data_IF_869231256249
#
_entry.id   IF_869231256249
#
_cell.length_a   1.000
_cell.length_b   1.000
_cell.length_c   1.000
_cell.angle_alpha   90.00
_cell.angle_beta   90.00
_cell.angle_gamma   90.00
#
_symmetry.space_group_name_H-M   'P 1'
#
loop_
_entity.id
_entity.type
_entity.pdbx_description
1 polymer ?
#
# COMPACT_ATOMS: atom_id res chain seq x y z
N UNK A 1 16.83 -12.63 -32.82
CA UNK A 1 17.36 -10.82 -32.38
C UNK A 1 15.94 -10.95 -31.64
N UNK A 2 16.06 -10.23 -30.12
CA UNK A 2 15.40 -10.24 -29.18
C UNK A 2 14.71 -8.44 -28.52
N UNK A 3 13.73 -8.21 -29.49
CA UNK A 3 13.19 -6.93 -29.15
C UNK A 3 13.46 -6.58 -27.88
N UNK A 4 14.35 -5.61 -27.75
CA UNK A 4 14.50 -4.37 -27.25
C UNK A 4 13.22 -3.69 -26.91
N UNK A 5 12.24 -4.11 -26.15
CA UNK A 5 11.11 -3.54 -25.64
C UNK A 5 11.78 -1.88 -25.23
N UNK A 6 11.40 -0.99 -25.66
CA UNK A 6 12.08 0.43 -25.38
C UNK A 6 10.88 0.83 -24.31
N UNK A 7 12.05 0.99 -23.04
CA UNK A 7 11.36 1.19 -21.59
C UNK A 7 11.18 2.83 -21.66
N UNK A 8 10.32 3.32 -22.77
CA UNK A 8 10.68 4.66 -22.76
C UNK A 8 8.69 5.44 -21.85
N UNK A 9 8.82 4.80 -20.55
CA UNK A 9 8.31 5.73 -19.13
C UNK A 9 8.60 6.71 -18.88
N UNK A 10 7.84 7.67 -18.72
CA UNK A 10 8.17 9.13 -18.32
C UNK A 10 9.63 8.41 -17.44
N UNK A 11 10.64 9.72 -17.54
CA UNK A 11 11.68 9.57 -16.58
C UNK A 11 12.10 10.48 -16.16
N UNK A 12 12.24 10.73 -14.56
CA UNK A 12 12.67 12.02 -13.88
C UNK A 12 14.15 12.63 -14.86
N UNK A 13 13.97 14.19 -14.76
CA UNK A 13 15.65 14.26 -15.44
C UNK A 13 16.78 14.56 -14.54
N UNK A 14 17.75 14.91 -14.65
CA UNK A 14 19.07 15.73 -14.08
C UNK A 14 18.97 15.41 -12.20
N UNK A 15 17.98 16.72 -11.90
CA UNK A 15 17.44 16.92 -10.75
C UNK A 15 15.68 16.98 -10.49
N UNK A 16 15.35 16.60 -9.44
CA UNK A 16 14.28 16.21 -9.11
C UNK A 16 13.93 16.45 -7.69
N UNK A 17 12.59 17.61 -7.76
CA UNK A 17 12.05 18.10 -6.65
C UNK A 17 11.14 17.45 -5.65
N UNK A 18 10.93 17.77 -4.58
CA UNK A 18 10.38 16.44 -4.07
C UNK A 18 9.50 17.52 -2.70
N UNK A 19 7.89 17.54 -3.37
CA UNK A 19 7.42 18.24 -1.81
C UNK A 19 6.81 17.02 -0.85
N UNK A 20 6.99 17.36 0.65
CA UNK A 20 6.23 16.33 1.63
C UNK A 20 4.62 17.20 1.54
N UNK A 21 4.02 16.54 2.18
CA UNK A 21 2.41 16.53 2.76
C UNK A 21 2.60 17.56 3.21
N UNK A 22 1.29 18.89 3.24
CA UNK A 22 1.39 20.07 4.00
C UNK A 22 1.25 19.62 5.51
N UNK A 23 0.36 18.34 6.05
CA UNK A 23 0.33 18.07 7.59
C UNK A 23 1.71 17.51 8.29
N UNK A 24 2.87 17.28 7.54
CA UNK A 24 3.73 16.56 7.28
C UNK A 24 4.77 18.03 8.21
N UNK A 25 4.56 19.19 7.28
CA UNK A 25 5.78 20.28 7.61
C UNK A 25 5.37 20.87 8.83
N UNK A 26 4.59 21.29 9.46
CA UNK A 26 4.21 21.18 11.50
C UNK A 26 5.35 20.44 12.06
N UNK A 27 5.91 19.44 11.67
CA UNK A 27 5.92 18.25 12.88
C UNK A 27 7.75 18.53 12.31
N UNK A 28 8.16 19.50 11.27
CA UNK A 28 9.90 18.62 11.07
C UNK A 28 10.60 19.98 11.39
N UNK A 29 11.82 19.99 11.76
CA UNK A 29 12.62 20.97 11.96
C UNK A 29 13.40 21.28 10.49
N UNK A 30 13.00 22.27 9.61
CA UNK A 30 13.68 22.12 8.50
C UNK A 30 14.35 23.45 8.10
N UNK A 31 15.68 23.44 7.69
CA UNK A 31 16.55 24.61 7.65
C UNK A 31 15.93 25.76 6.79
N UNK A 32 14.86 25.44 5.88
CA UNK A 32 14.51 26.57 4.87
C UNK A 32 13.31 26.04 3.98
N UNK A 33 13.22 26.41 2.87
CA UNK A 33 12.20 26.45 1.88
C UNK A 33 12.39 25.02 0.68
N UNK A 34 14.03 24.92 0.87
CA UNK A 34 15.07 24.02 0.00
C UNK A 34 15.93 23.69 1.14
N UNK A 35 15.84 22.37 0.97
CA UNK A 35 16.71 21.13 1.84
C UNK A 35 16.88 19.78 1.29
N UNK A 36 17.98 19.39 2.20
CA UNK A 36 18.34 18.38 1.46
C UNK A 36 18.04 16.63 2.49
N UNK A 37 18.16 15.63 1.70
CA UNK A 37 17.72 14.36 2.11
C UNK A 37 18.24 14.20 4.04
N UNK A 38 19.24 14.93 4.53
CA UNK A 38 20.05 15.13 5.90
C UNK A 38 18.38 15.80 6.81
N UNK A 39 18.20 16.32 6.53
CA UNK A 39 16.67 17.34 7.22
C UNK A 39 15.78 16.30 7.87
N UNK A 40 15.85 15.04 6.96
CA UNK A 40 14.90 14.30 7.32
C UNK A 40 14.96 12.56 7.86
N UNK A 41 16.44 12.40 8.14
CA UNK A 41 17.09 11.66 9.09
C UNK A 41 16.51 10.94 10.08
N UNK A 42 16.25 11.89 11.19
CA UNK A 42 15.79 11.99 12.35
C UNK A 42 14.42 11.56 12.80
N UNK A 43 13.76 12.41 11.92
CA UNK A 43 12.25 12.20 12.14
C UNK A 43 11.41 10.78 12.04
N UNK A 44 10.54 11.00 12.98
CA UNK A 44 9.94 9.96 13.33
C UNK A 44 8.93 10.21 12.13
N UNK A 45 8.72 9.08 10.80
CA UNK A 45 7.28 9.19 9.69
C UNK A 45 6.87 8.42 9.57
N UNK A 46 5.03 8.41 9.17
CA UNK A 46 4.77 6.86 9.06
C UNK A 46 5.47 6.21 8.50
N UNK A 47 5.22 4.63 8.45
CA UNK A 47 5.88 3.61 7.83
C UNK A 47 5.35 3.41 5.84
N UNK A 48 4.34 4.57 5.30
CA UNK A 48 4.21 4.32 3.80
C UNK A 48 4.58 5.67 3.24
N UNK A 49 4.54 6.63 4.52
CA UNK A 49 5.45 7.93 3.88
C UNK A 49 7.13 7.49 3.74
N UNK A 50 7.94 7.05 4.67
CA UNK A 50 9.43 6.66 4.69
C UNK A 50 9.08 5.48 3.65
N UNK A 51 8.30 4.99 3.47
CA UNK A 51 8.48 4.01 2.18
C UNK A 51 8.72 4.04 0.92
N UNK A 52 7.51 5.85 0.90
CA UNK A 52 7.45 6.64 -0.44
C UNK A 52 8.91 6.94 -0.68
N UNK A 53 9.29 7.82 0.61
CA UNK A 53 10.57 8.24 0.53
C UNK A 53 11.47 7.57 0.24
N UNK A 54 11.74 6.14 0.72
CA UNK A 54 12.80 5.07 0.00
C UNK A 54 12.85 5.18 -1.23
N UNK A 55 11.48 4.84 -1.74
CA UNK A 55 11.16 4.50 -3.29
C UNK A 55 12.02 5.82 -3.99
N UNK A 56 11.50 6.47 -3.94
CA UNK A 56 11.80 7.72 -4.36
C UNK A 56 13.46 8.38 -4.45
N UNK A 57 14.07 7.70 -3.61
CA UNK A 57 15.55 8.12 -2.79
C UNK A 57 16.29 6.64 -3.72
N UNK A 58 15.76 5.53 -3.80
CA UNK A 58 16.28 4.82 -4.26
C UNK A 58 16.19 4.86 -5.95
N UNK A 59 15.31 5.28 -6.56
CA UNK A 59 15.14 5.63 -7.94
C UNK A 59 16.02 6.47 -8.52
N UNK A 60 16.29 7.88 -7.67
CA UNK A 60 17.05 9.27 -7.99
C UNK A 60 18.63 8.41 -7.86
N UNK A 61 18.90 7.83 -6.68
CA UNK A 61 20.08 6.89 -6.96
C UNK A 61 20.21 6.37 -7.67
N UNK A 62 19.76 5.17 -8.26
CA UNK A 62 19.97 4.14 -9.35
C UNK A 62 20.06 5.03 -10.62
N UNK A 63 19.33 6.62 -10.83
CA UNK A 63 19.80 7.08 -12.16
C UNK A 63 20.70 8.36 -12.22
N UNK A 64 21.39 8.46 -11.10
CA UNK A 64 22.01 9.77 -10.64
C UNK A 64 21.07 10.97 -10.64
N UNK A 65 19.97 10.99 -10.50
CA UNK A 65 19.38 12.14 -10.32
C UNK A 65 19.68 12.91 -9.17
N UNK A 66 20.03 14.27 -9.05
CA UNK A 66 19.81 14.88 -7.63
C UNK A 66 18.80 15.09 -7.12
N UNK A 67 18.23 14.91 -5.48
CA UNK A 67 17.38 14.82 -5.48
C UNK A 67 17.19 15.90 -3.93
N UNK A 68 16.03 17.39 -3.59
CA UNK A 68 16.35 18.30 -3.17
C UNK A 68 14.62 18.47 -2.63
N UNK A 69 14.46 18.88 -1.42
CA UNK A 69 13.00 18.49 -0.91
C UNK A 69 12.65 19.90 -1.12
N UNK A 70 11.39 20.49 -0.99
CA UNK A 70 10.59 22.04 -1.28
C UNK A 70 9.05 21.97 -0.45
N UNK A 71 9.69 22.52 0.73
CA UNK A 71 8.89 22.73 1.98
C UNK A 71 7.37 23.28 1.72
N UNK A 72 7.31 24.38 1.10
CA UNK A 72 6.48 25.33 1.13
C UNK A 72 6.59 25.53 -0.37
N UNK A 73 5.71 24.59 -1.44
CA UNK A 73 5.59 24.89 -3.08
C UNK A 73 4.52 26.28 -3.39
N UNK A 74 3.77 25.91 -2.49
CA UNK A 74 2.51 27.07 -2.60
C UNK A 74 3.02 28.43 -2.99
N UNK A 75 4.12 28.82 -2.29
CA UNK A 75 4.96 30.29 -2.19
C UNK A 75 5.25 30.56 -3.36
N UNK A 76 5.59 29.53 -4.27
CA UNK A 76 6.72 29.41 -5.85
C UNK A 76 5.76 29.93 -6.73
N UNK A 77 4.35 30.61 -6.60
CA UNK A 77 3.58 30.46 -8.21
C UNK A 77 4.27 31.38 -8.79
N UNK A 78 4.45 32.60 -8.12
CA UNK A 78 4.54 33.64 -9.07
C UNK A 78 5.78 35.14 -8.50
N UNK A 79 6.06 35.99 -9.30
CA UNK A 79 7.09 37.49 -8.60
C UNK A 79 8.57 36.78 -8.47
N UNK A 80 8.73 37.82 -7.07
CA UNK A 80 9.83 37.05 -6.64
C UNK A 80 10.73 36.33 -6.16
N UNK A 81 9.42 35.35 -5.55
CA UNK A 81 9.33 33.95 -4.87
C UNK A 81 9.54 32.92 -5.47
N UNK A 82 9.37 33.16 -7.26
CA UNK A 82 9.39 32.30 -7.80
C UNK A 82 10.84 32.06 -9.04
N UNK A 83 11.03 33.72 -9.02
CA UNK A 83 12.55 33.61 -9.47
C UNK A 83 13.46 33.46 -8.62
N UNK A 84 13.10 33.16 -7.08
CA UNK A 84 14.16 33.14 -5.91
C UNK A 84 14.36 31.35 -5.96
N UNK A 85 13.00 30.88 -6.65
CA UNK A 85 13.47 29.42 -6.00
C UNK A 85 13.74 28.80 -8.15
N UNK A 86 13.45 29.57 -9.00
CA UNK A 86 14.33 29.45 -10.34
C UNK A 86 16.01 29.20 -10.16
N UNK A 87 16.20 30.59 -9.24
CA UNK A 87 17.93 30.41 -9.48
C UNK A 87 18.25 29.41 -8.39
N UNK A 88 17.96 28.58 -7.49
CA UNK A 88 18.10 27.50 -7.06
C UNK A 88 18.03 26.33 -7.03
N UNK A 89 16.40 26.00 -8.00
CA UNK A 89 16.66 24.53 -8.51
C UNK A 89 17.51 24.24 -9.29
N UNK A 90 18.02 24.97 -10.30
CA UNK A 90 18.47 24.89 -11.52
C UNK A 90 17.89 24.45 -12.73
N UNK A 91 18.42 23.16 -13.23
CA UNK A 91 17.62 22.69 -14.25
C UNK A 91 16.86 21.94 -14.11
N UNK A 92 16.20 21.62 -12.65
CA UNK A 92 15.04 20.78 -12.03
C UNK A 92 14.07 21.39 -13.02
N UNK A 93 13.54 19.93 -13.84
CA UNK A 93 12.44 20.14 -14.22
C UNK A 93 11.01 19.07 -13.56
N UNK A 94 11.43 18.47 -13.38
CA UNK A 94 10.41 17.30 -12.56
C UNK A 94 10.08 17.81 -10.61
N UNK A 95 8.63 17.57 -10.39
CA UNK A 95 9.02 17.77 -9.46
C UNK A 95 7.95 16.34 -8.82
N UNK A 96 7.94 15.49 -7.75
CA UNK A 96 6.99 14.84 -7.28
C UNK A 96 6.46 15.55 -6.04
N UNK A 97 4.85 15.70 -6.10
CA UNK A 97 3.89 15.72 -4.78
C UNK A 97 4.19 14.63 -4.41
N UNK A 98 4.50 14.51 -2.85
CA UNK A 98 3.53 13.61 -2.38
C UNK A 98 2.62 14.13 -1.63
N UNK A 99 1.36 13.23 -1.89
CA UNK A 99 -0.15 13.21 -1.20
C UNK A 99 -0.56 12.64 -0.26
N UNK A 100 -0.98 12.74 1.03
CA UNK A 100 -1.73 12.62 1.68
C UNK A 100 -3.12 12.11 1.45
N UNK A 101 -3.79 12.70 0.47
CA UNK A 101 -5.47 12.65 -0.36
C UNK A 101 -5.39 14.19 0.78
N UNK A 102 -5.47 14.88 1.75
CA UNK A 102 -5.90 15.99 1.95
C UNK A 102 -4.86 17.49 1.26
N UNK A 103 -4.35 17.02 0.71
CA UNK A 103 -3.14 18.20 -0.08
C UNK A 103 -2.36 17.79 -1.44
N UNK A 104 -2.22 18.52 -2.03
CA UNK A 104 -1.47 18.26 -3.76
C UNK A 104 -1.06 19.54 -3.98
N UNK A 105 0.36 19.29 -4.14
CA UNK A 105 1.28 20.93 -3.91
C UNK A 105 1.67 20.97 -4.67
N UNK A 106 1.28 21.33 -6.13
CA UNK A 106 2.10 21.58 -7.53
C UNK A 106 3.03 22.52 -7.79
N UNK A 107 4.06 22.22 -8.16
CA UNK A 107 4.67 23.80 -8.63
C UNK A 107 4.77 24.08 -9.99
N UNK A 108 3.81 25.55 -10.24
CA UNK A 108 4.03 26.01 -11.45
C UNK A 108 4.62 25.79 -12.57
N UNK A 109 4.80 25.36 -14.18
CA UNK A 109 6.31 25.84 -14.73
C UNK A 109 6.64 24.36 -14.42
N UNK A 110 6.89 23.29 -13.55
CA UNK A 110 7.29 22.00 -13.26
C UNK A 110 6.50 21.02 -14.31
N UNK A 111 7.00 19.87 -14.34
CA UNK A 111 6.35 18.50 -14.53
C UNK A 111 6.33 18.16 -13.09
N UNK A 112 4.70 18.04 -13.05
CA UNK A 112 4.30 17.83 -11.90
C UNK A 112 4.15 15.87 -11.88
N UNK A 113 4.20 15.30 -10.91
CA UNK A 113 4.16 14.00 -10.53
C UNK A 113 3.28 13.59 -9.39
N UNK A 114 2.64 13.04 -9.04
CA UNK A 114 1.80 12.91 -8.10
C UNK A 114 1.96 11.45 -7.35
N UNK A 115 2.47 11.51 -6.17
CA UNK A 115 2.46 10.16 -5.35
C UNK A 115 1.81 10.09 -3.81
N UNK A 116 0.37 9.27 -4.35
CA UNK A 116 -0.53 9.41 -3.50
C UNK A 116 -0.44 8.02 -2.31
N UNK A 117 -0.68 8.35 -1.30
CA UNK A 117 -0.35 7.67 0.25
C UNK A 117 -1.32 7.95 1.42
N UNK A 118 -1.22 7.42 2.29
CA UNK A 118 -0.98 6.20 2.22
C UNK A 118 -2.66 5.70 1.51
N UNK A 119 -2.33 4.51 0.66
CA UNK A 119 -3.30 3.68 -0.13
C UNK A 119 -3.89 2.58 0.66
N UNK A 120 -5.06 2.80 0.57
CA UNK A 120 -6.07 1.09 1.41
C UNK A 120 -6.45 2.21 2.76
N UNK A 121 -6.14 3.38 2.76
CA UNK A 121 -7.22 4.01 4.01
C UNK A 121 -8.07 5.22 3.39
N UNK A 122 -9.48 4.19 3.79
CA UNK A 122 -10.30 5.34 3.22
C UNK A 122 -10.42 6.15 3.56
N UNK A 123 -10.14 6.75 4.61
CA UNK A 123 -10.16 8.28 4.64
C UNK A 123 -8.68 9.37 4.36
N UNK A 124 -7.70 9.10 3.66
CA UNK A 124 -7.10 9.73 2.90
C UNK A 124 -7.97 9.52 1.48
N UNK A 125 -8.21 8.30 1.00
CA UNK A 125 -8.89 7.79 -0.46
C UNK A 125 -10.04 8.94 -0.30
N UNK A 126 -10.70 9.46 0.65
CA UNK A 126 -12.24 10.29 0.89
C UNK A 126 -11.79 11.67 0.33
N UNK A 127 -10.42 11.83 1.09
CA UNK A 127 -9.80 13.11 1.19
C UNK A 127 -9.68 13.63 -0.08
N UNK A 128 -8.71 12.50 -0.69
CA UNK A 128 -8.57 12.74 -2.17
C UNK A 128 -9.44 12.98 -3.00
N UNK A 129 -10.41 12.56 -3.27
CA UNK A 129 -11.83 12.42 -4.06
C UNK A 129 -12.39 14.21 -3.27
N UNK A 130 -12.78 14.58 -2.34
CA UNK A 130 -12.77 15.58 -1.86
C UNK A 130 -12.66 16.87 -2.06
N UNK A 131 -10.90 16.75 -2.38
CA UNK A 131 -9.49 17.35 -2.53
C UNK A 131 -9.68 17.94 -4.67
N UNK A 132 -10.17 16.54 -4.82
CA UNK A 132 -10.61 16.98 -6.68
C UNK A 132 -12.03 17.21 -7.11
N UNK A 133 -12.89 17.44 -5.84
CA UNK A 133 -14.31 17.90 -6.10
C UNK A 133 -14.06 19.68 -6.26
N UNK A 134 -13.30 19.95 -5.05
CA UNK A 134 -12.74 21.38 -4.93
C UNK A 134 -11.75 21.85 -5.46
N UNK A 135 -10.79 21.44 -6.21
CA UNK A 135 -9.91 22.21 -7.00
C UNK A 135 -9.32 21.03 -8.20
N UNK A 136 -10.01 20.48 -8.97
CA UNK A 136 -10.12 19.43 -10.04
C UNK A 136 -8.88 20.39 -10.69
N UNK A 137 -8.55 21.56 -11.36
CA UNK A 137 -7.67 21.92 -11.72
C UNK A 137 -6.10 21.39 -10.89
N UNK A 138 -5.65 21.29 -9.80
CA UNK A 138 -4.71 20.82 -9.29
C UNK A 138 -4.19 19.44 -10.10
N UNK A 139 -5.39 18.72 -10.77
CA UNK A 139 -5.34 17.50 -11.16
C UNK A 139 -4.88 17.45 -12.80
N UNK A 140 -5.37 18.13 -13.23
CA UNK A 140 -5.07 18.53 -14.87
C UNK A 140 -4.30 18.12 -15.12
N UNK A 141 -3.29 19.32 -14.96
CA UNK A 141 -1.91 19.63 -15.12
C UNK A 141 -0.67 18.75 -14.22
N UNK A 142 -1.03 17.34 -14.40
CA UNK A 142 -0.31 16.26 -13.46
C UNK A 142 0.47 15.46 -14.65
N UNK A 143 1.51 16.13 -14.57
CA UNK A 143 2.66 15.02 -15.77
C UNK A 143 2.45 13.79 -15.80
N UNK A 144 2.55 12.86 -14.60
CA UNK A 144 2.30 11.65 -14.33
C UNK A 144 1.40 11.20 -13.20
N UNK A 145 1.45 10.06 -12.34
CA UNK A 145 1.14 9.27 -11.23
C UNK A 145 2.07 8.29 -11.14
N UNK A 146 2.59 8.14 -10.40
CA UNK A 146 3.70 7.01 -9.24
C UNK A 146 3.06 6.08 -8.54
N UNK A 147 2.89 4.76 -9.32
CA UNK A 147 2.42 4.01 -9.10
C UNK A 147 0.69 4.02 -8.77
N UNK A 148 0.69 4.68 -9.64
CA UNK A 148 -0.94 5.35 -9.60
C UNK A 148 -1.72 5.13 -10.72
N UNK A 149 -3.00 4.94 -10.85
CA UNK A 149 -3.89 5.16 -11.94
C UNK A 149 -5.22 5.25 -11.95
N UNK A 150 -5.34 6.66 -11.25
CA UNK A 150 -6.59 7.49 -10.93
C UNK A 150 -6.76 7.86 -11.84
N UNK A 151 -8.13 8.05 -12.36
CA UNK A 151 -8.71 9.29 -13.55
C UNK A 151 -9.57 10.07 -12.70
N UNK A 152 -9.50 11.64 -13.12
CA UNK A 152 -9.63 12.57 -12.55
C UNK A 152 -10.84 13.08 -13.40
N UNK A 153 -11.96 14.08 -13.15
CA UNK A 153 -12.74 14.55 -13.77
C UNK A 153 -12.45 15.94 -13.46
N UNK A 154 -12.46 16.53 -14.67
CA UNK A 154 -12.07 18.05 -15.13
C UNK A 154 -13.11 18.54 -16.18
N UNK A 155 -14.17 19.59 -15.46
CA UNK A 155 -15.36 20.00 -16.38
C UNK A 155 -16.25 18.09 -16.62
N UNK A 156 -16.47 18.59 -18.28
CA UNK A 156 -17.04 16.99 -18.86
C UNK A 156 -16.02 15.99 -19.20
N UNK A 157 -14.54 16.77 -18.81
CA UNK A 157 -13.67 15.73 -19.39
C UNK A 157 -12.98 14.56 -18.44
N UNK A 158 -12.71 13.36 -18.52
CA UNK A 158 -11.78 12.55 -17.63
C UNK A 158 -10.45 12.75 -18.43
N UNK A 159 -9.49 13.17 -17.17
CA UNK A 159 -8.31 13.13 -17.40
C UNK A 159 -7.90 11.85 -16.54
N UNK A 160 -6.75 11.08 -17.73
CA UNK A 160 -6.03 10.49 -16.52
C UNK A 160 -4.47 10.06 -17.48
N UNK A 161 -3.50 10.94 -16.12
CA UNK A 161 -2.29 11.04 -16.44
C UNK A 161 -1.57 10.22 -16.20
N UNK A 162 -1.00 9.96 -17.00
CA UNK A 162 -0.12 8.68 -17.22
C UNK A 162 0.65 7.90 -16.05
N UNK A 163 0.98 6.52 -16.05
CA UNK A 163 1.37 6.14 -14.41
C UNK A 163 2.61 5.83 -14.82
N UNK A 164 4.05 6.47 -13.48
CA UNK A 164 5.12 6.38 -13.57
C UNK A 164 5.52 5.07 -12.28
N UNK A 165 5.89 3.77 -13.32
CA UNK A 165 6.11 2.92 -12.51
C UNK A 165 7.31 2.78 -11.79
N UNK A 166 8.00 2.79 -10.82
CA UNK A 166 8.65 2.59 -9.90
C UNK A 166 9.02 1.78 -8.47
N UNK A 167 9.93 1.16 -8.94
CA UNK A 167 10.09 -0.41 -8.62
C UNK A 167 11.52 -0.34 -7.12
N UNK A 168 11.28 -1.07 -5.91
CA UNK A 168 12.15 -1.42 -4.91
C UNK A 168 13.00 -2.41 -5.41
N UNK A 169 14.08 -2.50 -5.69
CA UNK A 169 14.69 -4.21 -6.13
C UNK A 169 14.76 -4.79 -4.61
N UNK A 170 14.48 -4.57 -3.81
CA UNK A 170 14.33 -5.19 -2.06
C UNK A 170 13.42 -4.46 -1.19
N UNK A 171 12.60 -5.32 -0.50
CA UNK A 171 11.79 -5.12 0.57
C UNK A 171 12.40 -4.61 1.35
N UNK A 172 12.20 -3.17 2.14
CA UNK A 172 12.91 -2.83 3.27
C UNK A 172 12.21 -3.74 4.48
N UNK A 173 13.88 -3.63 5.23
CA UNK A 173 13.46 -4.54 6.23
C UNK A 173 12.32 -3.62 7.60
N UNK A 174 11.39 -3.97 7.68
CA UNK A 174 10.30 -3.87 8.27
C UNK A 174 10.32 -4.32 9.72
N UNK A 175 11.72 -4.78 10.59
CA UNK A 175 11.70 -5.22 11.86
C UNK A 175 11.07 -6.83 11.97
N UNK A 176 11.24 -7.37 13.10
CA UNK A 176 11.23 -9.20 13.35
C UNK A 176 9.59 -9.21 12.72
N UNK A 177 9.32 -9.69 11.99
CA UNK A 177 8.28 -10.55 11.74
C UNK A 177 7.82 -11.39 13.27
N UNK A 178 6.60 -11.27 13.84
CA UNK A 178 6.22 -12.02 14.93
C UNK A 178 4.79 -12.88 14.03
N UNK A 179 4.75 -13.17 14.57
CA UNK A 179 4.09 -14.84 14.23
C UNK A 179 2.68 -15.02 14.98
N UNK A 180 1.08 -14.97 15.01
CA UNK A 180 0.36 -15.14 16.56
C UNK A 180 -0.53 -15.99 15.59
N UNK A 181 -0.76 -17.19 16.22
CA UNK A 181 -1.85 -18.04 16.16
C UNK A 181 -3.06 -17.43 15.85
N UNK A 182 -4.30 -17.77 14.65
CA UNK A 182 -5.31 -17.48 14.38
C UNK A 182 -6.39 -17.39 15.66
N UNK A 183 -6.95 -16.68 16.34
CA UNK A 183 -8.12 -17.17 16.85
C UNK A 183 -9.04 -15.77 16.70
N UNK A 184 -10.32 -16.28 17.20
CA UNK A 184 -11.55 -15.25 16.79
C UNK A 184 -12.47 -15.77 17.79
N UNK A 185 -12.53 -15.47 19.15
CA UNK A 185 -13.00 -15.46 19.98
C UNK A 185 -13.66 -14.09 20.74
N UNK A 186 -14.55 -13.99 21.60
CA UNK A 186 -14.96 -12.55 22.15
C UNK A 186 -14.36 -11.81 22.05
N UNK A 187 -14.42 -10.57 21.91
CA UNK A 187 -13.60 -9.53 22.33
C UNK A 187 -13.57 -9.14 23.67
N UNK A 188 -12.48 -9.27 24.15
CA UNK A 188 -12.48 -8.54 25.83
C UNK A 188 -10.52 -8.31 25.83
N UNK A 189 -10.01 -7.88 26.38
CA UNK A 189 -8.71 -7.66 27.37
C UNK A 189 -8.02 -8.95 27.27
N UNK A 190 -9.50 -9.72 27.98
CA UNK A 190 -8.93 -11.04 28.51
C UNK A 190 -9.04 -11.98 27.48
N UNK A 191 -9.77 -12.14 26.39
CA UNK A 191 -9.89 -12.57 25.74
C UNK A 191 -8.19 -12.50 24.28
N UNK A 192 -7.19 -11.52 24.61
CA UNK A 192 -5.95 -11.35 24.01
C UNK A 192 -5.16 -11.59 24.51
N UNK A 193 -4.94 -11.74 25.90
CA UNK A 193 -4.57 -12.35 27.03
C UNK A 193 -4.35 -13.56 27.17
N UNK A 194 -3.20 -13.70 26.46
CA UNK A 194 -2.77 -14.81 26.03
C UNK A 194 -2.53 -16.09 25.17
N UNK A 195 -2.80 -14.77 24.08
CA UNK A 195 -1.94 -14.89 22.53
C UNK A 195 -0.59 -14.57 22.75
N UNK A 196 0.16 -16.05 22.91
CA UNK A 196 1.66 -15.75 22.61
C UNK A 196 1.91 -15.51 21.58
N UNK A 197 3.34 -14.76 20.76
CA UNK A 197 3.57 -15.26 19.42
C UNK A 197 4.56 -16.21 19.38
N UNK A 198 4.84 -16.70 18.21
CA UNK A 198 5.52 -17.77 18.39
C UNK A 198 7.12 -17.39 18.82
N UNK A 199 7.60 -18.27 18.72
CA UNK A 199 9.21 -18.31 19.45
C UNK A 199 9.98 -17.36 18.05
N UNK A 200 10.73 -16.57 18.03
CA UNK A 200 11.56 -15.69 17.07
C UNK A 200 12.21 -17.33 16.07
N UNK A 201 13.09 -18.12 16.74
CA UNK A 201 13.54 -19.17 16.45
C UNK A 201 12.62 -19.94 15.66
N UNK A 202 11.56 -20.26 15.67
CA UNK A 202 10.83 -21.10 15.21
C UNK A 202 10.20 -20.73 13.71
N UNK A 203 10.43 -21.63 12.98
CA UNK A 203 10.91 -21.93 11.52
C UNK A 203 9.10 -22.12 11.29
N UNK A 204 8.45 -21.70 10.09
CA UNK A 204 7.33 -22.29 9.55
C UNK A 204 7.23 -24.00 9.04
N UNK A 205 6.37 -24.17 9.19
CA UNK A 205 6.05 -25.38 8.72
C UNK A 205 6.23 -25.32 7.52
N UNK A 206 7.41 -26.13 6.35
CA UNK A 206 7.81 -26.07 5.05
C UNK A 206 7.14 -27.00 4.75
N UNK A 207 6.32 -27.62 5.05
CA UNK A 207 5.31 -28.56 4.63
C UNK A 207 3.99 -28.21 3.37
N UNK A 208 3.58 -27.66 3.95
CA UNK A 208 2.86 -26.54 3.50
C UNK A 208 2.89 -25.52 2.69
N UNK A 209 2.28 -25.12 1.47
CA UNK A 209 2.51 -23.83 0.09
C UNK A 209 2.08 -22.94 1.19
N UNK A 210 2.24 -21.87 1.35
CA UNK A 210 2.34 -20.40 1.83
C UNK A 210 1.43 -19.83 0.81
N UNK A 211 -0.26 -19.25 1.49
CA UNK A 211 -1.17 -18.24 1.29
C UNK A 211 -0.52 -16.61 2.29
N UNK A 212 -0.35 -15.91 0.90
CA UNK A 212 -0.48 -14.86 1.98
C UNK A 212 -1.24 -13.31 1.72
N UNK A 213 -1.87 -12.95 2.90
CA UNK A 213 -2.92 -11.76 2.48
C UNK A 213 -2.44 -10.67 3.31
N UNK A 214 -2.23 -9.44 2.79
CA UNK A 214 -1.34 -8.52 3.39
C UNK A 214 -3.40 -7.58 3.20
N UNK A 215 -3.23 -7.48 5.02
CA UNK A 215 -4.73 -6.35 4.87
C UNK A 215 -4.63 -4.93 5.31
N UNK A 216 -5.38 -4.53 4.65
CA UNK A 216 -5.44 -2.88 5.00
C UNK A 216 -6.94 -2.60 5.48
N UNK A 217 -6.83 -1.08 5.93
CA UNK A 217 -8.22 -0.21 6.37
C UNK A 217 -9.28 -0.92 5.46
N UNK A 218 -8.71 -0.82 4.53
CA UNK A 218 -10.02 -0.14 2.96
C UNK A 218 -9.91 -2.19 2.19
N UNK A 219 -9.01 -3.10 3.02
CA UNK A 219 -9.23 -4.47 3.19
C UNK A 219 -10.36 -5.13 3.74
N UNK A 220 -10.32 -4.70 5.36
CA UNK A 220 -11.18 -4.97 6.13
C UNK A 220 -12.34 -4.36 5.85
N UNK A 221 -12.71 -3.13 5.86
CA UNK A 221 -14.07 -2.19 5.32
C UNK A 221 -14.74 -3.16 3.66
N UNK A 222 -13.99 -3.55 3.20
CA UNK A 222 -14.76 -4.42 1.79
C UNK A 222 -15.20 -5.73 2.25
N UNK A 223 -16.50 -5.58 2.22
CA UNK A 223 -17.24 -7.07 2.95
C UNK A 223 -16.73 -8.41 1.79
N UNK A 224 -17.03 -8.01 0.68
CA UNK A 224 -17.07 -8.98 -0.83
C UNK A 224 -15.42 -9.57 -0.45
N UNK A 225 -14.72 -8.87 -0.35
CA UNK A 225 -12.93 -9.23 -0.51
C UNK A 225 -12.97 -10.61 1.24
N UNK A 226 -13.53 -9.66 2.15
CA UNK A 226 -13.03 -9.91 3.79
C UNK A 226 -14.49 -11.37 3.75
N UNK A 227 -15.38 -11.30 3.31
CA UNK A 227 -15.89 -12.65 3.25
C UNK A 227 -15.38 -13.73 2.21
N UNK A 228 -14.63 -13.60 1.50
CA UNK A 228 -13.32 -14.32 1.08
C UNK A 228 -12.47 -14.76 1.84
N UNK A 229 -11.47 -13.49 2.30
CA UNK A 229 -11.09 -13.78 3.40
C UNK A 229 -11.21 -15.10 4.35
N UNK A 230 -12.17 -14.48 4.67
CA UNK A 230 -12.70 -15.62 5.90
C UNK A 230 -13.20 -17.11 5.61
N UNK A 231 -13.66 -17.02 4.83
CA UNK A 231 -13.63 -18.85 3.70
C UNK A 231 -12.02 -19.58 3.38
N UNK A 232 -11.04 -18.73 3.23
CA UNK A 232 -9.84 -18.84 3.21
C UNK A 232 -9.46 -19.85 4.38
N UNK A 233 -9.69 -18.73 5.55
CA UNK A 233 -9.41 -18.81 6.61
C UNK A 233 -10.63 -20.39 7.31
N UNK A 234 -11.25 -20.73 7.12
CA UNK A 234 -12.06 -21.48 7.23
C UNK A 234 -11.38 -22.90 6.90
N UNK A 235 -10.97 -22.82 5.51
CA UNK A 235 -10.36 -23.95 4.70
C UNK A 235 -9.15 -24.41 5.61
N UNK A 236 -8.57 -23.71 5.62
CA UNK A 236 -7.00 -24.01 5.99
C UNK A 236 -7.16 -24.38 7.48
N UNK A 237 -7.57 -23.76 8.57
CA UNK A 237 -8.38 -24.77 9.73
C UNK A 237 -8.57 -25.86 9.46
N UNK A 238 -9.67 -26.05 8.48
CA UNK A 238 -10.19 -27.55 8.64
C UNK A 238 -9.36 -28.62 7.69
N UNK A 239 -8.09 -27.98 7.44
CA UNK A 239 -7.26 -29.24 6.87
C UNK A 239 -7.17 -28.74 5.38
N UNK A 240 -7.31 -27.54 4.98
CA UNK A 240 -6.61 -27.03 3.65
C UNK A 240 -5.60 -27.26 3.29
N UNK A 241 -4.73 -27.29 1.92
CA UNK A 241 -3.48 -27.66 1.77
C UNK A 241 -2.86 -26.54 1.91
N UNK A 242 -3.32 -25.01 2.39
CA UNK A 242 -2.24 -23.84 2.41
C UNK A 242 -2.01 -23.36 3.99
N UNK A 243 -0.89 -22.88 4.36
CA UNK A 243 -0.75 -22.68 4.97
C UNK A 243 -0.85 -20.58 5.33
N UNK A 244 -2.16 -20.31 5.63
CA UNK A 244 -2.65 -18.94 5.78
C UNK A 244 -2.03 -17.94 6.48
N UNK A 245 -0.68 -17.30 5.82
CA UNK A 245 -0.77 -16.25 6.62
C UNK A 245 -1.16 -14.68 6.27
N UNK A 246 -1.42 -13.88 7.16
CA UNK A 246 -2.64 -12.59 7.03
C UNK A 246 -2.09 -11.46 7.80
N UNK A 247 -1.19 -10.51 6.84
CA UNK A 247 -0.44 -9.54 7.40
C UNK A 247 -1.67 -8.53 8.04
N UNK A 248 -1.24 -8.24 9.24
CA UNK A 248 -1.97 -7.14 9.85
C UNK A 248 -2.00 -5.58 9.70
N UNK A 249 -2.87 -5.17 9.44
CA UNK A 249 -2.99 -3.63 9.11
C UNK A 249 -2.25 -2.77 9.61
N UNK A 250 -1.83 -1.51 9.13
CA UNK A 250 -0.61 -0.64 10.26
C UNK A 250 -1.29 0.54 10.24
N UNK A 251 -2.18 0.94 10.43
CA UNK A 251 -2.61 2.33 10.85
C UNK A 251 -2.20 3.78 11.11
N UNK A 252 -2.29 4.55 10.67
CA UNK A 252 -1.40 5.84 11.21
C UNK A 252 -1.28 6.36 12.72
N UNK A 253 0.08 5.91 12.96
CA UNK A 253 0.08 6.62 14.46
C UNK A 253 0.49 5.33 15.05
N UNK A 254 0.55 4.11 14.52
CA UNK A 254 1.68 3.09 15.24
C UNK A 254 0.86 2.02 16.49
N UNK A 255 -0.81 1.97 16.06
CA UNK A 255 -1.30 0.90 17.29
C UNK A 255 -0.54 -0.57 17.64
N UNK A 256 -0.59 -0.27 18.71
CA UNK A 256 0.05 -2.32 19.46
C UNK A 256 -0.82 -3.15 18.47
N UNK A 257 0.44 -4.03 18.55
CA UNK A 257 -0.08 -5.37 17.78
C UNK A 257 -1.44 -6.02 18.49
N UNK A 258 -1.75 -6.18 19.46
CA UNK A 258 -2.91 -6.04 20.15
C UNK A 258 -3.86 -5.29 19.58
N UNK A 259 -4.18 -4.06 19.41
CA UNK A 259 -5.35 -3.64 18.59
C UNK A 259 -5.27 -3.54 17.32
N UNK A 260 -4.17 -4.08 16.60
CA UNK A 260 -4.08 -4.45 15.13
C UNK A 260 -5.18 -5.61 14.91
N UNK A 261 -5.21 -6.60 16.06
CA UNK A 261 -5.52 -7.78 16.00
C UNK A 261 -7.31 -7.47 16.41
N UNK A 262 -7.36 -6.72 17.14
CA UNK A 262 -9.04 -6.59 17.57
C UNK A 262 -9.37 -6.09 16.52
N UNK A 263 -9.22 -5.26 15.52
CA UNK A 263 -9.58 -4.59 14.38
C UNK A 263 -9.98 -5.39 13.58
N UNK A 264 -8.89 -6.59 13.31
CA UNK A 264 -8.50 -7.59 12.19
C UNK A 264 -10.06 -8.90 12.46
N UNK A 265 -10.19 -8.84 13.60
CA UNK A 265 -10.91 -9.95 14.81
C UNK A 265 -12.70 -9.41 14.93
N UNK A 266 -12.26 -7.95 14.92
CA UNK A 266 -13.96 -7.46 14.61
C UNK A 266 -14.37 -7.46 13.17
N UNK A 267 -13.54 -7.20 12.14
CA UNK A 267 -13.93 -7.04 11.01
C UNK A 267 -14.27 -8.44 10.45
N UNK A 268 -13.50 -9.50 10.58
CA UNK A 268 -13.94 -11.29 10.17
C UNK A 268 -15.26 -11.37 10.93
N UNK A 269 -15.58 -11.29 12.40
CA UNK A 269 -16.87 -11.46 13.14
C UNK A 269 -18.13 -10.75 12.43
N UNK A 270 -17.94 -9.15 12.23
CA UNK A 270 -18.71 -8.24 11.34
C UNK A 270 -19.54 -9.30 9.71
N UNK A 271 -18.36 -10.31 9.18
CA UNK A 271 -18.79 -11.41 7.89
C UNK A 271 -19.89 -12.00 8.27
N UNK A 272 -20.50 -12.09 9.60
CA UNK A 272 -21.49 -13.22 9.81
C UNK A 272 -20.64 -14.96 9.92
N UNK A 273 -19.79 -15.06 9.59
CA UNK A 273 -18.74 -16.23 9.53
C UNK A 273 -18.66 -16.80 11.03
N UNK A 274 -18.89 -17.86 11.60
CA UNK A 274 -18.61 -18.16 12.63
C UNK A 274 -16.95 -19.13 12.33
N UNK A 275 -16.31 -18.96 13.16
CA UNK A 275 -14.81 -19.61 13.38
C UNK A 275 -14.66 -20.93 14.79
N UNK A 276 -13.89 -21.44 14.53
CA UNK A 276 -13.79 -22.38 15.39
C UNK A 276 -12.84 -21.18 16.60
N UNK A 277 -13.70 -21.75 18.17
CA UNK A 277 -12.81 -21.18 19.48
C UNK A 277 -11.70 -22.27 19.55
N UNK A 278 -11.06 -22.67 18.79
CA UNK A 278 -9.83 -23.13 19.37
C UNK A 278 -8.60 -22.21 18.30
N UNK A 279 -7.77 -21.95 19.29
CA UNK A 279 -6.44 -21.26 18.80
C UNK A 279 -6.24 -22.59 17.06
N UNK A 280 -5.84 -21.89 15.88
CA UNK A 280 -4.91 -22.67 14.80
C UNK A 280 -3.37 -21.98 14.47
N UNK A 281 -3.05 -22.99 14.32
CA UNK A 281 -1.53 -22.16 13.67
C UNK A 281 -1.34 -22.47 12.24
N UNK A 282 -2.60 -23.16 11.53
CA UNK A 282 -2.76 -23.43 10.04
C UNK A 282 -3.29 -21.81 9.10
N UNK A 283 -3.58 -20.89 10.00
CA UNK A 283 -3.70 -19.76 10.01
C UNK A 283 -3.02 -18.98 11.20
N UNK A 284 -2.09 -17.98 10.44
CA UNK A 284 -1.23 -17.21 11.48
C UNK A 284 -1.40 -15.42 10.59
N UNK A 285 -1.43 -14.41 12.03
CA UNK A 285 -1.18 -13.68 11.88
C UNK A 285 -0.20 -12.97 12.14
N UNK A 286 0.47 -12.13 10.69
CA UNK A 286 1.64 -12.06 10.72
C UNK A 286 2.06 -10.23 11.41
N UNK A 287 3.20 -9.59 11.63
CA UNK A 287 2.76 -8.25 11.86
C UNK A 287 4.01 -7.46 10.53
N UNK A 288 4.71 -8.06 9.98
CA UNK A 288 5.48 -7.72 8.99
C UNK A 288 5.16 -9.06 7.74
N UNK A 289 6.03 -8.37 6.82
CA UNK A 289 6.44 -9.48 5.46
C UNK A 289 6.97 -10.41 5.79
N UNK A 290 6.54 -11.56 5.25
CA UNK A 290 7.71 -12.93 5.57
C UNK A 290 8.88 -13.01 4.26
N UNK A 291 9.76 -11.98 4.58
CA UNK A 291 10.89 -12.08 3.33
C UNK A 291 11.51 -12.88 3.61
N UNK A 292 11.93 -13.50 2.49
CA UNK A 292 12.95 -14.77 2.31
C UNK A 292 12.48 -15.97 2.35
N UNK A 293 11.01 -16.22 2.33
CA UNK A 293 10.33 -17.40 2.18
C UNK A 293 9.94 -17.27 0.95
N UNK A 294 9.55 -18.95 0.26
CA UNK A 294 8.82 -18.97 -0.80
C UNK A 294 7.20 -19.12 -0.78
N UNK A 295 6.43 -18.02 -1.47
CA UNK A 295 5.23 -18.09 -1.05
C UNK A 295 4.28 -18.60 -2.44
N UNK A 296 3.39 -19.58 -1.95
CA UNK A 296 2.71 -20.34 -3.37
C UNK A 296 1.39 -19.26 -4.22
N UNK A 297 1.34 -18.52 -3.11
CA UNK A 297 0.18 -17.57 -3.93
C UNK A 297 -0.19 -16.16 -3.11
N UNK A 298 -0.22 -15.13 -3.49
CA UNK A 298 -0.54 -13.85 -2.97
C UNK A 298 -1.61 -13.34 -3.00
N UNK A 299 -2.71 -12.90 -2.36
CA UNK A 299 -4.38 -11.86 -2.48
C UNK A 299 -3.98 -11.29 -1.89
N UNK A 300 -4.42 -9.68 -3.00
CA UNK A 300 -4.54 -8.68 -2.74
C UNK A 300 -5.85 -8.14 -2.68
N UNK A 301 -5.92 -7.12 -2.05
CA UNK A 301 -6.74 -6.20 -1.96
C UNK A 301 -6.28 -4.96 -2.83
N UNK A 302 -7.12 -4.28 -3.61
CA UNK A 302 -6.79 -3.01 -4.28
C UNK A 302 -6.00 -1.60 -4.06
N UNK A 303 -6.81 -1.73 -2.18
CA UNK A 303 -6.18 -0.82 -1.25
C UNK A 303 -4.61 -1.20 -1.00
N UNK A 304 -4.06 -2.09 -1.37
CA UNK A 304 -2.88 -2.46 -0.86
C UNK A 304 -1.79 -1.73 -1.18
N UNK A 305 -0.55 -1.13 -0.79
CA UNK A 305 0.49 0.21 -1.13
C UNK A 305 1.51 -0.85 -1.63
N UNK A 306 1.14 -1.59 -2.77
CA UNK A 306 2.07 -2.55 -3.22
C UNK A 306 3.70 -2.16 -3.84
N UNK A 307 3.66 -0.85 -3.86
CA UNK A 307 4.96 0.05 -3.93
C UNK A 307 5.82 -0.35 -2.69
N UNK A 308 5.62 -0.82 -1.68
CA UNK A 308 6.25 -0.60 -0.38
C UNK A 308 7.17 -2.27 -0.05
N UNK A 309 6.43 -2.57 -1.53
CA UNK A 309 7.28 -4.50 -1.29
C UNK A 309 8.27 -4.36 -2.38
N UNK A 310 9.63 -4.48 -2.48
CA UNK A 310 10.30 -5.09 -3.63
C UNK A 310 9.94 -5.92 -4.17
N UNK A 311 10.30 -5.91 -5.61
CA UNK A 311 10.43 -7.02 -6.79
C UNK A 311 10.76 -8.73 -5.76
N UNK A 312 11.63 -8.56 -5.26
CA UNK A 312 12.21 -9.59 -4.53
C UNK A 312 11.17 -10.16 -3.48
N UNK A 313 9.97 -10.03 -2.82
CA UNK A 313 9.35 -10.13 -2.54
C UNK A 313 8.03 -10.55 -3.16
N UNK A 314 7.55 -10.26 -4.22
CA UNK A 314 6.91 -10.77 -5.25
C UNK A 314 7.57 -11.36 -6.21
N UNK A 315 8.65 -11.91 -6.57
CA UNK A 315 9.44 -12.82 -7.62
C UNK A 315 9.24 -14.29 -5.90
N UNK A 316 9.29 -13.47 -4.96
CA UNK A 316 9.34 -15.27 -4.35
C UNK A 316 7.69 -15.56 -4.18
N UNK A 317 7.02 -15.15 -4.60
CA UNK A 317 5.62 -15.69 -5.21
C UNK A 317 5.32 -16.35 -6.24
N UNK A 318 5.10 -17.58 -6.27
CA UNK A 318 4.73 -18.37 -7.72
C UNK A 318 3.40 -17.29 -8.60
N UNK A 319 2.54 -17.00 -7.40
CA UNK A 319 1.03 -16.38 -8.05
C UNK A 319 0.77 -15.49 -7.39
N UNK A 320 0.11 -14.57 -8.13
CA UNK A 320 -0.18 -13.16 -7.47
C UNK A 320 -1.47 -12.76 -8.00
N UNK A 321 -2.27 -12.13 -6.98
CA UNK A 321 -3.75 -12.54 -7.39
C UNK A 321 -4.55 -11.48 -6.99
N UNK A 322 -5.40 -10.75 -7.37
CA UNK A 322 -6.28 -9.78 -6.55
C UNK A 322 -8.01 -9.84 -6.96
N UNK A 323 -8.12 -9.43 -5.81
CA UNK A 323 -9.55 -9.47 -5.28
C UNK A 323 -10.60 -8.94 -5.80
N UNK A 324 -11.79 -8.80 -6.31
CA UNK A 324 -12.62 -8.08 -6.32
C UNK A 324 -13.02 -8.17 -7.83
N UNK A 325 -14.08 -7.15 -7.94
CA UNK A 325 -14.53 -6.54 -9.31
C UNK A 325 -14.03 -5.75 -10.26
N UNK A 326 -14.87 -3.82 -10.66
CA UNK A 326 -14.19 -3.34 -10.97
C UNK A 326 -12.84 -2.44 -10.63
N UNK A 327 -12.66 -1.80 -9.71
CA UNK A 327 -11.17 -1.68 -8.78
C UNK A 327 -10.44 -2.48 -9.24
N UNK A 328 -10.77 -3.54 -8.76
CA UNK A 328 -9.63 -5.11 -8.61
C UNK A 328 -9.49 -5.01 -9.87
N UNK A 329 -9.98 -4.77 -11.52
CA UNK A 329 -8.98 -5.05 -12.52
C UNK A 329 -8.55 -3.91 -12.83
N UNK A 330 -9.13 -2.21 -12.45
CA UNK A 330 -7.94 -1.54 -12.73
C UNK A 330 -6.53 -2.13 -12.25
N UNK A 331 -6.55 -2.16 -10.65
CA UNK A 331 -5.95 -2.10 -10.12
C UNK A 331 -4.68 -3.56 -10.24
N UNK A 332 -5.76 -4.29 -11.05
CA UNK A 332 -4.59 -5.61 -11.74
C UNK A 332 -3.84 -5.01 -13.27
N UNK A 333 -4.42 -4.63 -13.60
CA UNK A 333 -3.62 -3.88 -14.87
C UNK A 333 -2.49 -2.93 -14.42
N UNK A 334 -2.71 -1.99 -13.54
CA UNK A 334 -1.26 -1.14 -12.50
C UNK A 334 -0.42 -2.07 -12.59
N UNK A 335 -1.02 -3.30 -11.81
CA UNK A 335 0.00 -4.15 -10.95
C UNK A 335 0.77 -5.27 -12.16
N UNK A 336 -0.20 -5.37 -13.43
CA UNK A 336 1.16 -6.68 -13.69
C UNK A 336 1.69 -5.72 -15.07
N UNK A 337 1.36 -4.52 -14.75
CA UNK A 337 2.46 -3.12 -15.94
C UNK A 337 3.47 -3.29 -14.60
N UNK A 338 3.60 -2.81 -13.46
CA UNK A 338 4.57 -2.32 -12.65
C UNK A 338 5.02 -4.05 -12.36
N UNK A 339 4.78 -5.00 -12.10
CA UNK A 339 5.52 -6.58 -12.20
C UNK A 339 6.23 -6.77 -13.76
N UNK A 340 5.55 -6.71 -14.38
CA UNK A 340 5.78 -7.00 -16.25
C UNK A 340 5.73 -9.13 -16.27
N UNK A 341 4.74 -9.23 -15.51
CA UNK A 341 4.15 -9.86 -15.53
C UNK A 341 2.42 -10.09 -15.31
N UNK A 342 2.22 -11.43 -15.70
CA UNK A 342 0.15 -11.61 -15.66
C UNK A 342 -0.03 -11.85 -13.66
N UNK A 343 -1.15 -11.23 -13.35
CA UNK A 343 -2.18 -10.96 -12.66
C UNK A 343 -3.30 -11.74 -12.23
N UNK A 344 -3.56 -12.51 -11.84
CA UNK A 344 -5.09 -13.32 -11.71
C UNK A 344 -5.99 -12.57 -11.12
N UNK A 345 -6.99 -12.55 -11.40
CA UNK A 345 -8.57 -11.47 -10.69
C UNK A 345 -9.18 -12.85 -10.26
N UNK A 346 -8.92 -13.11 -9.14
CA UNK A 346 -10.40 -13.56 -8.15
C UNK A 346 -11.57 -12.96 -8.09
N UNK A 347 -12.55 -13.00 -9.07
CA UNK A 347 -13.44 -12.48 -8.62
C UNK A 347 -14.50 -13.25 -7.35
N UNK A 348 -15.11 -12.35 -6.01
CA UNK A 348 -15.56 -13.23 -5.23
C UNK A 348 -16.69 -14.23 -6.23
N UNK A 349 -16.95 -15.21 -5.92
CA UNK A 349 -18.44 -15.96 -6.42
C UNK A 349 -19.62 -14.83 -6.06
N UNK A 350 -20.55 -14.67 -7.09
CA UNK A 350 -21.42 -13.69 -6.67
C UNK A 350 -22.04 -15.10 -5.39
N UNK A 351 -23.12 -14.44 -4.56
CA UNK A 351 -23.29 -15.19 -3.35
C UNK A 351 -24.58 -15.93 -4.02
N UNK A 352 -24.10 -17.32 -4.30
CA UNK A 352 -25.36 -18.36 -4.69
C UNK A 352 -25.37 -18.57 -2.84
N UNK A 353 -26.91 -18.18 -2.76
CA UNK A 353 -27.56 -18.22 -1.24
C UNK A 353 -26.60 -19.12 -0.58
N UNK A 354 -26.00 -18.78 0.82
CA UNK A 354 -25.43 -19.73 1.01
C UNK A 354 -26.28 -20.37 2.11
N UNK A 355 -25.72 -22.08 1.66
CA UNK A 355 -26.40 -23.25 2.57
C UNK A 355 -26.66 -22.89 3.86
N UNK A 356 -27.91 -22.79 3.71
CA UNK A 356 -28.36 -22.56 5.67
C UNK A 356 -27.66 -24.16 6.55
N UNK A 357 -26.82 -24.20 6.76
CA UNK A 357 -26.37 -25.53 7.58
C UNK A 357 -26.90 -25.22 8.92
N UNK A 358 -27.94 -25.66 9.22
CA UNK A 358 -29.08 -25.94 10.14
C UNK A 358 -28.03 -27.38 11.17
N UNK A 359 -27.40 -26.89 12.19
CA UNK A 359 -26.77 -27.89 13.09
C UNK A 359 -28.10 -28.39 13.34
N UNK A 360 -28.31 -29.73 12.89
CA UNK A 360 -29.26 -30.37 13.84
C UNK A 360 -29.12 -32.25 12.69
N UNK A 361 -28.49 -32.27 11.78
CA UNK A 361 -28.53 -33.56 11.21
C UNK A 361 -27.05 -34.10 11.36
N UNK A 362 -26.77 -34.81 12.18
CA UNK A 362 -25.86 -35.96 12.43
C UNK A 362 -26.75 -37.08 12.90
N UNK A 363 -26.74 -38.07 12.24
CA UNK A 363 -27.45 -39.49 12.77
C UNK A 363 -27.07 -39.63 13.82
#
# INVERSE_FOLDING_TARGET
MPHTASTNGPTFGPRLLVSLPGSWLPRLKIPGSLFGRDALRDVVMPVELRAALALLTQEATARSTSMQFVARPEIFTHGRARAWLDERIGDARDHVALTDGHSLRPIPGLRNHMFFFPRGNPASEQALRNLLRVAPELFAGLASQINGGMAFRFGASWCRPPSLYLRLRQTPESGIMERLPFYCGPLGRQGMQGIEPAPPEEALPIDRPIRYIPLTEAALADTPFLRMVAQEVLEAIFGGPELLLLELPRPEGGAETAGRLETVIRALTATGIVFPRARSWAVQFVTAPPLGMSIASMLLHPGVPFWRYGLDFFDAAQRVEVAGSAAATRFRTLLSAWLERPVGLLRPAAAAGAPRVTVNDVP
#
